data_IF_132184739799
#
_entry.id   IF_132184739799
#
_cell.length_a   1.000
_cell.length_b   1.000
_cell.length_c   1.000
_cell.angle_alpha   90.00
_cell.angle_beta   90.00
_cell.angle_gamma   90.00
#
_symmetry.space_group_name_H-M   'P 1'
#
loop_
_entity.id
_entity.type
_entity.pdbx_description
1 polymer ?
#
# COMPACT_ATOMS: atom_id res chain seq x y z
N UNK A 1 -14.59 -5.62 18.51
CA UNK A 1 -13.96 -6.10 19.52
C UNK A 1 -12.44 -6.11 19.53
N UNK A 2 -12.03 -6.86 18.94
CA UNK A 2 -10.18 -6.63 17.88
C UNK A 2 -10.20 -5.28 17.41
N UNK A 3 -10.69 -4.86 16.73
CA UNK A 3 -10.56 -3.34 16.19
C UNK A 3 -10.24 -2.44 17.00
N UNK A 4 -11.37 -2.31 18.50
CA UNK A 4 -11.16 -1.12 19.23
C UNK A 4 -10.00 -1.43 20.19
N UNK A 5 -9.61 -3.24 20.44
CA UNK A 5 -8.73 -3.57 21.21
C UNK A 5 -7.26 -2.75 20.35
N UNK A 6 -7.28 -3.20 19.36
CA UNK A 6 -5.86 -2.49 18.44
C UNK A 6 -5.79 -1.37 18.56
N UNK A 7 -6.59 -0.49 18.81
CA UNK A 7 -6.80 1.12 18.86
C UNK A 7 -7.16 1.80 17.17
N UNK A 8 -7.92 1.15 16.32
CA UNK A 8 -8.19 1.38 15.07
C UNK A 8 -9.39 2.84 15.65
N UNK A 9 -8.75 3.47 14.46
CA UNK A 9 -9.70 4.94 14.83
C UNK A 9 -11.15 5.06 13.40
N UNK A 10 -10.99 4.18 12.37
CA UNK A 10 -11.63 3.67 11.39
C UNK A 10 -11.86 2.38 11.03
N UNK A 11 -12.83 1.78 11.54
CA UNK A 11 -13.22 -0.29 10.98
C UNK A 11 -13.79 -0.12 9.62
N UNK A 12 -13.25 -0.50 8.41
CA UNK A 12 -13.60 -1.12 6.92
C UNK A 12 -14.00 -2.34 6.95
N UNK A 13 -15.22 -1.88 6.43
CA UNK A 13 -15.79 -3.72 5.95
C UNK A 13 -14.91 -3.95 4.53
N UNK A 14 -14.65 -5.18 4.36
CA UNK A 14 -13.98 -5.55 3.27
C UNK A 14 -14.28 -7.17 3.29
N UNK A 15 -15.38 -7.55 3.51
CA UNK A 15 -16.32 -8.99 3.23
C UNK A 15 -16.23 -9.10 1.80
N UNK A 16 -16.12 -10.25 1.27
CA UNK A 16 -15.97 -10.98 -0.27
C UNK A 16 -17.48 -10.96 -0.22
N UNK A 17 -17.52 -10.03 -1.52
CA UNK A 17 -18.69 -9.91 -2.59
C UNK A 17 -20.16 -9.24 -1.57
N UNK A 18 -20.11 -8.90 0.00
CA UNK A 18 -21.00 -8.44 -0.03
C UNK A 18 -20.55 -7.30 1.42
N UNK A 19 -21.91 -6.34 1.48
CA UNK A 19 -21.70 -5.15 1.82
C UNK A 19 -21.69 -5.22 3.46
N UNK A 20 -20.95 -5.18 4.33
CA UNK A 20 -21.30 -5.25 5.87
C UNK A 20 -20.99 -4.11 6.55
N UNK A 21 -22.74 -3.39 6.84
CA UNK A 21 -22.45 -2.19 8.13
C UNK A 21 -22.09 -2.97 9.14
N UNK A 22 -20.78 -2.50 10.03
CA UNK A 22 -20.75 -2.76 11.52
C UNK A 22 -21.28 -1.82 12.38
N UNK A 23 -21.77 -1.02 11.84
CA UNK A 23 -22.27 0.56 12.43
C UNK A 23 -23.43 0.01 13.82
N UNK A 24 -24.29 -0.83 13.15
CA UNK A 24 -25.28 -1.68 14.22
C UNK A 24 -24.49 -2.47 15.45
N UNK A 25 -23.62 -3.17 15.03
CA UNK A 25 -22.82 -3.89 15.85
C UNK A 25 -22.12 -3.17 16.63
N UNK A 26 -21.92 -2.07 16.37
CA UNK A 26 -20.40 -0.89 17.69
C UNK A 26 -21.32 -0.51 18.25
N UNK A 27 -22.81 0.04 17.71
CA UNK A 27 -23.62 0.46 18.70
C UNK A 27 -24.55 -0.47 19.44
N UNK A 28 -24.66 -1.72 19.17
CA UNK A 28 -24.95 -2.93 20.40
C UNK A 28 -23.80 -2.86 20.98
N UNK A 29 -22.83 -3.56 20.84
CA UNK A 29 -21.63 -3.54 21.70
C UNK A 29 -21.43 -2.17 22.90
N UNK A 30 -21.83 -0.94 22.32
CA UNK A 30 -21.97 0.17 23.47
C UNK A 30 -22.32 -0.08 24.02
N UNK A 31 -23.87 -0.15 23.52
CA UNK A 31 -25.46 -0.47 24.63
C UNK A 31 -24.89 -1.58 25.63
N UNK A 32 -24.12 -2.59 25.56
CA UNK A 32 -23.86 -3.56 26.41
C UNK A 32 -22.36 -3.03 27.12
N UNK A 33 -21.90 -2.26 27.05
CA UNK A 33 -20.97 -1.28 27.87
C UNK A 33 -19.75 -2.18 27.78
N UNK A 34 -19.82 -2.63 26.59
CA UNK A 34 -18.54 -3.97 26.06
C UNK A 34 -17.39 -2.86 25.31
N UNK A 35 -17.52 -1.90 24.46
CA UNK A 35 -17.60 -0.66 23.69
C UNK A 35 -17.56 0.33 24.24
N UNK A 36 -16.63 1.84 24.26
CA UNK A 36 -17.20 2.94 24.88
C UNK A 36 -17.85 3.42 23.68
N UNK A 37 -18.54 4.13 24.03
CA UNK A 37 -19.95 4.78 23.01
C UNK A 37 -19.22 5.79 21.94
N UNK A 38 -19.17 5.24 20.42
CA UNK A 38 -18.11 6.49 20.07
C UNK A 38 -16.83 6.58 20.07
N UNK A 39 -16.09 4.91 20.15
CA UNK A 39 -14.76 4.89 20.16
C UNK A 39 -14.01 4.40 18.92
N UNK A 40 -14.69 3.99 17.76
CA UNK A 40 -14.86 4.02 16.17
C UNK A 40 -15.55 4.17 15.08
N UNK A 41 -14.80 4.66 14.47
CA UNK A 41 -15.87 4.89 13.53
C UNK A 41 -15.88 3.88 12.36
N UNK A 42 -16.70 3.44 11.48
CA UNK A 42 -16.89 2.64 10.50
C UNK A 42 -17.42 2.91 8.96
N UNK A 43 -16.82 2.48 7.78
CA UNK A 43 -16.38 2.73 6.78
C UNK A 43 -17.29 1.35 5.91
N UNK A 44 -18.41 1.45 5.01
CA UNK A 44 -18.79 0.26 4.32
C UNK A 44 -17.66 -0.12 2.71
N UNK A 45 -17.15 -1.09 2.79
CA UNK A 45 -16.58 -1.38 1.65
C UNK A 45 -16.97 -2.98 1.30
N UNK A 46 -16.98 -3.57 -0.14
CA UNK A 46 -16.14 -4.37 -0.36
C UNK A 46 -14.90 -5.26 -1.02
N UNK A 47 -14.96 -5.96 -0.72
CA UNK A 47 -13.67 -6.35 -1.20
C UNK A 47 -14.21 -7.54 -2.56
N UNK A 48 -14.36 -6.95 -3.62
CA UNK A 48 -14.68 -7.42 -5.28
C UNK A 48 -14.24 -8.42 -5.48
N UNK A 49 -14.45 -10.21 -5.60
CA UNK A 49 -13.69 -11.13 -5.69
C UNK A 49 -13.91 -11.70 -7.44
N UNK A 50 -12.97 -10.77 -8.01
CA UNK A 50 -12.55 -12.01 -9.16
C UNK A 50 -11.76 -13.07 -9.31
N UNK A 51 -12.25 -14.66 -8.94
CA UNK A 51 -11.32 -15.88 -8.62
C UNK A 51 -10.30 -15.71 -9.82
N UNK A 52 -10.29 -15.13 -11.01
CA UNK A 52 -10.16 -15.42 -12.50
C UNK A 52 -8.73 -14.80 -12.20
N UNK A 53 -8.55 -13.38 -12.19
CA UNK A 53 -7.52 -12.06 -12.77
C UNK A 53 -7.17 -11.76 -10.95
N UNK A 54 -8.34 -11.93 -9.88
CA UNK A 54 -7.26 -11.27 -8.49
C UNK A 54 -8.19 -10.16 -7.89
N UNK A 55 -8.64 -9.68 -6.83
CA UNK A 55 -9.23 -8.74 -6.28
C UNK A 55 -9.35 -7.52 -6.13
N UNK A 56 -9.99 -6.52 -5.88
CA UNK A 56 -10.18 -5.21 -5.67
C UNK A 56 -11.10 -4.71 -4.51
N UNK A 57 -11.20 -3.76 -4.04
CA UNK A 57 -11.67 -3.26 -3.03
C UNK A 57 -12.23 -1.55 -3.63
N UNK A 58 -13.42 -1.52 -2.94
CA UNK A 58 -13.57 -0.54 -3.36
C UNK A 58 -14.27 0.43 -1.83
N UNK A 59 -14.67 1.55 -1.66
CA UNK A 59 -15.19 1.87 -0.22
C UNK A 59 -15.16 3.33 -0.25
N UNK A 60 -15.90 4.37 0.55
CA UNK A 60 -17.61 4.04 1.00
C UNK A 60 -18.30 3.36 -0.08
N UNK A 61 -19.21 2.23 0.28
CA UNK A 61 -20.06 2.01 -0.87
C UNK A 61 -21.46 1.86 -0.26
N UNK A 62 -22.68 2.40 -1.08
CA UNK A 62 -23.54 2.43 -0.49
C UNK A 62 -24.58 0.91 0.25
N UNK A 63 -25.26 0.90 1.50
CA UNK A 63 -25.60 -0.67 1.67
C UNK A 63 -27.29 -0.42 0.98
N UNK A 64 -27.69 -1.66 0.02
CA UNK A 64 -28.98 -2.08 -0.13
C UNK A 64 -29.26 -2.79 0.22
N UNK A 65 -30.51 -3.32 1.87
CA UNK A 65 -30.99 -4.35 2.66
C UNK A 65 -31.69 -4.94 1.93
N UNK A 66 -32.47 -4.60 0.59
CA UNK A 66 -33.42 -5.32 -0.02
C UNK A 66 -32.74 -5.96 -0.76
N UNK A 67 -31.60 -6.41 -1.26
CA UNK A 67 -30.22 -7.02 -2.08
C UNK A 67 -30.18 -8.18 -1.03
N UNK A 68 -29.99 -9.38 -1.78
CA UNK A 68 -29.35 -10.72 -0.89
C UNK A 68 -27.93 -10.59 -0.50
N UNK A 69 -27.29 -9.85 -1.21
CA UNK A 69 -25.44 -9.35 -0.87
C UNK A 69 -25.40 -7.80 -0.56
N UNK A 70 -26.68 -7.59 -0.37
CA UNK A 70 -26.76 -6.09 0.68
C UNK A 70 -26.33 -4.88 -0.43
N UNK A 71 -26.28 -5.40 -1.84
CA UNK A 71 -25.75 -3.82 -2.81
C UNK A 71 -24.33 -4.67 -3.20
N UNK A 72 -23.75 -5.64 -2.86
CA UNK A 72 -22.58 -6.13 -3.81
C UNK A 72 -22.32 -6.45 -5.10
N UNK A 73 -21.03 -5.91 -5.10
CA UNK A 73 -21.16 -5.74 -7.16
C UNK A 73 -21.17 -7.58 -7.60
N UNK A 74 -21.92 -8.11 -8.70
CA UNK A 74 -21.73 -9.35 -8.81
C UNK A 74 -21.22 -9.07 -10.30
N UNK A 75 -19.99 -9.20 -9.84
CA UNK A 75 -18.29 -9.21 -10.99
C UNK A 75 -18.71 -10.95 -11.59
N UNK A 76 -19.74 -11.31 -11.65
CA UNK A 76 -20.06 -12.59 -12.53
C UNK A 76 -20.99 -12.59 -13.31
N UNK A 77 -22.25 -11.70 -12.89
CA UNK A 77 -23.28 -11.09 -14.70
C UNK A 77 -22.32 -10.51 -15.66
N UNK A 78 -22.95 -11.79 -16.35
CA UNK A 78 -22.25 -11.13 -17.94
C UNK A 78 -23.41 -11.69 -18.81
N UNK A 79 -23.41 -10.86 -19.68
CA UNK A 79 -24.32 -10.73 -21.12
C UNK A 79 -24.61 -12.46 -21.51
N UNK A 80 -23.86 -13.29 -21.43
CA UNK A 80 -23.00 -14.01 -22.60
C UNK A 80 -23.37 -15.10 -21.95
N UNK A 81 -23.42 -15.04 -20.67
CA UNK A 81 -23.80 -16.59 -19.54
C UNK A 81 -25.37 -17.16 -19.73
N UNK A 82 -25.09 -18.61 -19.70
CA UNK A 82 -25.89 -19.52 -19.90
C UNK A 82 -26.07 -20.70 -19.02
N UNK A 83 -27.27 -20.93 -18.57
CA UNK A 83 -27.40 -21.78 -17.53
C UNK A 83 -26.45 -23.20 -18.45
N UNK A 84 -25.57 -23.42 -17.39
CA UNK A 84 -24.58 -24.42 -18.01
C UNK A 84 -23.17 -25.18 -17.39
N UNK A 85 -23.32 -25.91 -17.40
CA UNK A 85 -21.67 -26.84 -16.52
C UNK A 85 -20.22 -25.83 -16.97
N UNK A 86 -20.59 -24.85 -18.16
CA UNK A 86 -19.80 -24.63 -18.80
C UNK A 86 -18.99 -23.56 -17.78
N UNK A 87 -17.79 -22.78 -18.16
CA UNK A 87 -17.48 -21.73 -17.01
C UNK A 87 -17.96 -20.45 -17.34
N UNK A 88 -18.01 -19.38 -16.44
CA UNK A 88 -18.98 -18.21 -16.90
C UNK A 88 -18.21 -17.40 -17.21
N UNK A 89 -18.59 -16.64 -17.39
CA UNK A 89 -17.61 -15.13 -18.16
C UNK A 89 -18.05 -14.44 -16.90
N UNK A 90 -17.00 -13.79 -17.02
CA UNK A 90 -16.75 -12.17 -15.99
C UNK A 90 -16.26 -10.68 -15.97
N UNK A 91 -17.05 -9.97 -15.63
CA UNK A 91 -16.77 -8.23 -15.58
C UNK A 91 -15.26 -8.48 -16.04
N UNK A 92 -14.40 -7.41 -16.73
CA UNK A 92 -12.81 -7.23 -17.07
C UNK A 92 -12.81 -6.12 -16.01
N UNK A 93 -11.77 -5.99 -15.43
CA UNK A 93 -11.17 -4.99 -14.47
C UNK A 93 -11.92 -3.59 -14.42
N UNK A 94 -11.60 -3.28 -15.52
CA UNK A 94 -12.38 -1.98 -16.20
C UNK A 94 -13.75 -1.69 -15.76
N UNK A 95 -14.52 -2.57 -16.09
CA UNK A 95 -16.13 -2.91 -15.96
C UNK A 95 -16.46 -2.99 -14.46
N UNK A 96 -15.71 -3.55 -13.49
CA UNK A 96 -15.27 -3.41 -11.76
C UNK A 96 -15.03 -2.39 -11.56
N UNK A 97 -14.41 -1.58 -12.13
CA UNK A 97 -14.38 0.03 -11.62
C UNK A 97 -15.08 0.61 -12.01
N UNK A 98 -15.65 0.57 -13.00
CA UNK A 98 -16.57 1.59 -13.96
C UNK A 98 -17.92 1.32 -12.80
N UNK A 99 -18.60 -0.11 -12.76
CA UNK A 99 -19.43 -0.11 -11.64
C UNK A 99 -19.56 0.20 -9.96
N UNK A 100 -18.33 -0.16 -9.44
CA UNK A 100 -18.32 0.58 -8.47
C UNK A 100 -18.12 2.02 -8.42
N UNK A 101 -17.27 2.82 -9.56
CA UNK A 101 -17.71 4.67 -9.44
C UNK A 101 -19.19 5.03 -9.81
N UNK A 102 -19.75 3.57 -9.82
CA UNK A 102 -21.46 4.26 -10.13
C UNK A 102 -22.13 4.52 -8.74
N UNK A 103 -21.31 3.70 -7.67
CA UNK A 103 -22.02 4.18 -5.98
C UNK A 103 -22.29 6.02 -6.50
N UNK A 104 -22.87 6.98 -5.04
CA UNK A 104 -22.64 8.56 -5.48
C UNK A 104 -21.74 8.70 -4.44
N UNK A 105 -20.80 9.35 -4.60
CA UNK A 105 -19.98 9.90 -3.15
C UNK A 105 -18.44 10.07 -3.85
N UNK A 106 -17.27 10.11 -3.53
CA UNK A 106 -15.87 9.92 -3.17
C UNK A 106 -15.38 8.46 -3.00
N UNK A 107 -15.18 7.55 -4.02
CA UNK A 107 -14.62 6.64 -3.85
C UNK A 107 -13.14 5.89 -4.33
N UNK A 108 -12.47 5.31 -3.08
CA UNK A 108 -11.57 4.58 -2.85
C UNK A 108 -11.14 3.18 -4.14
N UNK A 109 -10.57 3.53 -5.23
CA UNK A 109 -11.12 2.07 -5.90
C UNK A 109 -9.08 1.26 -5.93
N UNK A 110 -9.04 0.60 -4.86
CA UNK A 110 -8.15 -0.14 -4.30
C UNK A 110 -7.97 -1.78 -5.13
N UNK A 111 -6.66 -2.15 -6.00
CA UNK A 111 -6.05 -3.57 -6.19
C UNK A 111 -5.54 -3.63 -5.05
N UNK A 112 -6.06 -5.33 -4.79
CA UNK A 112 -5.55 -5.86 -3.37
C UNK A 112 -4.35 -6.27 -3.85
N UNK A 113 -3.36 -6.40 -2.51
CA UNK A 113 -2.38 -7.37 -2.04
C UNK A 113 -1.76 -7.87 -3.25
N UNK A 114 -1.08 -6.82 -4.27
CA UNK A 114 -0.78 -7.28 -5.86
C UNK A 114 0.39 -7.96 -5.62
N UNK A 115 1.18 -8.45 -4.55
CA UNK A 115 2.65 -9.38 -5.92
C UNK A 115 1.93 -10.96 -4.37
N UNK A 116 0.60 -10.71 -4.08
CA UNK A 116 -0.03 -12.23 -3.82
C UNK A 116 -0.04 -13.07 -4.86
N UNK A 117 0.04 -14.23 -4.62
CA UNK A 117 -0.28 -15.23 -5.81
C UNK A 117 -1.20 -16.40 -4.97
N UNK A 118 -2.46 -16.79 -5.23
CA UNK A 118 -3.26 -15.92 -6.52
C UNK A 118 -3.78 -15.03 -6.51
N UNK A 119 -4.01 -14.50 -5.69
CA UNK A 119 -5.05 -13.26 -5.81
C UNK A 119 -4.81 -11.86 -6.06
N UNK A 120 -3.11 -11.64 -6.26
CA UNK A 120 -2.67 -10.39 -6.69
C UNK A 120 -2.64 -10.31 -8.15
N UNK A 121 -3.86 -9.15 -8.90
CA UNK A 121 -3.97 -9.07 -9.73
C UNK A 121 -2.78 -8.71 -10.96
N UNK A 122 -1.67 -7.84 -9.92
CA UNK A 122 0.00 -7.82 -11.10
C UNK A 122 -0.08 -8.58 -11.41
N UNK A 123 -0.14 -10.05 -10.45
CA UNK A 123 0.67 -11.22 -10.77
C UNK A 123 0.13 -11.97 -11.25
N UNK A 124 -1.10 -12.31 -11.04
CA UNK A 124 -2.36 -12.81 -12.01
C UNK A 124 -2.11 -12.83 -13.35
N UNK A 125 -2.04 -11.40 -13.54
CA UNK A 125 -2.04 -11.06 -14.93
C UNK A 125 -0.75 -10.90 -15.54
N UNK A 126 0.04 -10.73 -14.43
CA UNK A 126 1.62 -10.87 -15.37
C UNK A 126 1.70 -9.36 -15.92
N UNK A 127 1.63 -8.32 -14.87
CA UNK A 127 1.59 -7.04 -15.07
C UNK A 127 3.27 -6.88 -15.44
N UNK A 128 3.65 -6.09 -16.26
CA UNK A 128 5.13 -5.13 -16.75
C UNK A 128 5.03 -3.94 -16.81
N UNK A 129 5.27 -3.67 -15.67
CA UNK A 129 5.46 -1.84 -15.29
C UNK A 129 7.16 -1.39 -15.35
N UNK A 130 7.88 -2.44 -16.09
CA UNK A 130 9.16 -1.07 -16.69
C UNK A 130 9.22 -0.96 -17.92
N UNK A 131 9.90 0.19 -18.40
CA UNK A 131 10.23 0.48 -19.78
C UNK A 131 11.27 -0.32 -20.25
N UNK A 132 11.93 -0.72 -19.27
CA UNK A 132 13.38 -1.28 -19.85
C UNK A 132 13.30 -2.31 -21.48
N UNK A 133 11.87 -2.93 -20.72
CA UNK A 133 12.27 -3.85 -22.40
C UNK A 133 11.31 -3.18 -23.49
N UNK A 134 11.44 -1.88 -23.55
CA UNK A 134 10.63 -1.35 -24.81
C UNK A 134 11.95 -0.98 -25.86
N UNK A 135 12.75 -0.99 -25.79
CA UNK A 135 13.96 -0.65 -26.71
C UNK A 135 14.11 -2.13 -27.34
N UNK A 136 14.89 -2.99 -26.75
CA UNK A 136 15.29 -4.26 -27.07
C UNK A 136 14.34 -5.19 -27.55
N UNK A 137 13.05 -5.14 -27.01
CA UNK A 137 11.84 -6.31 -26.95
C UNK A 137 10.13 -5.77 -27.98
N UNK A 138 10.56 -3.89 -28.18
CA UNK A 138 9.18 -3.57 -28.42
C UNK A 138 7.63 -4.20 -27.62
N UNK A 139 7.86 -4.11 -26.05
CA UNK A 139 7.18 -4.36 -25.31
C UNK A 139 7.10 -3.03 -24.41
N UNK A 140 5.85 -2.31 -24.23
CA UNK A 140 5.45 -0.75 -24.05
C UNK A 140 5.38 -1.73 -22.44
N UNK A 141 5.63 -0.78 -21.41
CA UNK A 141 5.74 -0.78 -19.68
C UNK A 141 4.09 -0.46 -20.06
N UNK A 142 3.34 -0.65 -18.58
CA UNK A 142 2.39 -0.97 -18.35
C UNK A 142 1.46 -1.52 -19.43
N UNK A 143 1.43 -3.12 -19.01
CA UNK A 143 1.13 -4.33 -20.17
C UNK A 143 0.64 -5.17 -19.20
N UNK A 144 -0.14 -6.27 -19.58
CA UNK A 144 -0.85 -7.53 -19.32
C UNK A 144 -0.19 -8.69 -20.22
N UNK A 145 0.46 -9.44 -19.68
CA UNK A 145 1.18 -10.79 -20.42
C UNK A 145 -0.17 -12.06 -20.18
N UNK A 146 -0.80 -11.83 -19.89
CA UNK A 146 -2.15 -13.19 -19.30
C UNK A 146 -2.82 -12.35 -20.61
N UNK A 147 -3.17 -13.83 -21.39
CA UNK A 147 -4.63 -13.80 -22.42
C UNK A 147 -6.07 -13.28 -21.69
N UNK A 148 -6.45 -12.48 -21.54
CA UNK A 148 -7.80 -11.89 -21.48
C UNK A 148 -9.02 -13.16 -21.36
N UNK A 149 -8.40 -13.68 -22.36
CA UNK A 149 -9.74 -14.77 -22.86
C UNK A 149 -9.43 -16.54 -21.72
N UNK A 150 -7.79 -16.51 -21.23
CA UNK A 150 -7.59 -17.32 -20.45
C UNK A 150 -9.01 -17.27 -19.21
N UNK A 151 -8.61 -15.75 -18.94
CA UNK A 151 -9.61 -15.31 -17.81
C UNK A 151 -10.80 -14.96 -17.58
N UNK A 152 -11.77 -16.10 -18.70
CA UNK A 152 -12.64 -15.68 -18.99
C UNK A 152 -13.30 -13.94 -18.91
N UNK A 153 -12.71 -13.08 -19.81
CA UNK A 153 -13.21 -11.99 -20.51
C UNK A 153 -14.32 -12.39 -21.83
N UNK A 154 -15.27 -11.90 -21.98
CA UNK A 154 -15.88 -12.38 -22.68
C UNK A 154 -15.97 -11.44 -23.99
N UNK A 155 -15.37 -10.63 -24.39
CA UNK A 155 -15.45 -9.96 -25.66
C UNK A 155 -13.54 -9.94 -26.27
N UNK A 156 -13.27 -9.77 -27.29
CA UNK A 156 -11.89 -8.93 -27.73
C UNK A 156 -12.14 -7.78 -27.68
N UNK A 157 -10.78 -7.49 -27.27
CA UNK A 157 -10.98 -5.96 -26.91
C UNK A 157 -10.50 -5.83 -25.10
N UNK A 158 -11.13 -6.42 -24.24
CA UNK A 158 -11.01 -6.53 -22.76
C UNK A 158 -9.51 -6.65 -22.49
N UNK A 159 -9.39 -5.47 -21.19
CA UNK A 159 -7.59 -5.73 -20.98
C UNK A 159 -7.86 -6.50 -19.56
N UNK A 160 -6.86 -7.06 -18.81
CA UNK A 160 -6.45 -7.39 -17.79
C UNK A 160 -5.36 -5.99 -17.28
N UNK A 161 -5.35 -4.79 -17.91
CA UNK A 161 -4.68 -4.11 -17.23
C UNK A 161 -5.80 -2.57 -17.09
N UNK A 162 -5.66 -1.65 -16.55
CA UNK A 162 -6.17 -0.31 -16.22
C UNK A 162 -6.05 0.56 -15.40
N UNK A 163 -6.02 2.15 -15.49
CA UNK A 163 -5.50 2.84 -14.87
C UNK A 163 -6.17 3.91 -13.98
N UNK A 164 -7.84 3.15 -13.64
CA UNK A 164 -8.56 4.01 -13.03
C UNK A 164 -8.83 3.54 -11.99
N UNK A 165 -8.20 3.16 -10.95
CA UNK A 165 -7.77 2.91 -9.69
C UNK A 165 -7.10 3.79 -8.55
N UNK A 166 -7.48 3.68 -7.75
CA UNK A 166 -6.80 5.64 -7.22
C UNK A 166 -5.73 4.60 -5.92
N UNK A 167 -5.85 3.69 -5.36
CA UNK A 167 -4.83 3.02 -4.23
C UNK A 167 -4.76 1.55 -4.77
N UNK A 168 -3.38 1.35 -4.10
CA UNK A 168 -2.86 -0.19 -4.10
C UNK A 168 -2.43 -0.66 -2.44
N UNK A 169 -2.99 -1.75 -2.15
CA UNK A 169 -2.34 -3.06 -1.44
C UNK A 169 -0.87 -3.46 -1.56
N UNK A 170 -0.01 -2.93 -1.23
CA UNK A 170 1.52 -3.02 -1.49
C UNK A 170 1.93 -4.71 -0.44
N UNK A 171 0.96 -4.54 0.78
CA UNK A 171 1.67 -5.80 1.59
C UNK A 171 0.13 -6.20 2.48
N UNK A 172 0.10 -7.60 3.00
CA UNK A 172 -0.88 -8.01 3.74
C UNK A 172 -0.26 -8.38 5.07
N UNK A 173 -1.42 -8.85 6.06
CA UNK A 173 -0.61 -8.78 7.58
C UNK A 173 -0.05 -9.90 7.74
N UNK A 174 -0.63 -10.96 7.02
CA UNK A 174 0.38 -12.94 6.59
C UNK A 174 1.51 -11.89 6.31
N UNK A 175 1.85 -11.40 5.24
CA UNK A 175 3.11 -11.42 3.98
C UNK A 175 4.25 -10.47 5.24
N UNK A 176 3.73 -9.70 6.42
CA UNK A 176 4.89 -9.20 6.70
C UNK A 176 6.20 -9.66 7.03
N UNK A 177 6.22 -10.62 7.64
CA UNK A 177 7.34 -11.52 7.60
C UNK A 177 8.57 -11.72 6.32
N UNK A 178 7.52 -11.71 5.04
CA UNK A 178 8.31 -11.69 4.07
C UNK A 178 9.39 -11.05 3.42
N UNK A 179 10.04 -11.11 2.19
CA UNK A 179 10.73 -10.10 1.55
C UNK A 179 10.11 -9.49 0.65
N UNK A 180 8.48 -9.83 0.44
CA UNK A 180 7.73 -9.24 -1.39
C UNK A 180 8.03 -8.24 -1.06
N UNK A 181 7.09 -7.37 -0.01
CA UNK A 181 6.70 -5.90 -0.05
C UNK A 181 7.96 -5.19 -0.62
N UNK A 182 9.60 -5.63 -0.31
CA UNK A 182 10.43 -4.69 -0.64
C UNK A 182 11.36 -5.72 -1.72
N UNK A 183 10.54 -6.71 -2.33
CA UNK A 183 11.73 -7.27 -3.29
C UNK A 183 10.50 -7.04 -5.10
N UNK A 184 9.07 -6.64 -4.65
CA UNK A 184 8.20 -6.96 -5.89
C UNK A 184 7.12 -5.28 -5.57
N UNK A 185 6.37 -5.26 -4.12
CA UNK A 185 5.06 -4.52 -4.26
C UNK A 185 6.05 -3.31 -4.11
N UNK A 186 6.90 -2.32 -3.51
CA UNK A 186 7.70 -1.37 -3.45
C UNK A 186 7.96 -1.16 -4.91
N UNK A 187 8.74 -1.62 -5.39
CA UNK A 187 9.37 -1.45 -6.74
C UNK A 187 8.03 -1.48 -7.80
N UNK A 188 7.66 -2.29 -7.81
CA UNK A 188 6.25 -2.02 -8.81
C UNK A 188 5.69 -1.19 -8.96
N UNK A 189 5.59 -0.63 -7.43
CA UNK A 189 4.78 0.74 -7.12
C UNK A 189 5.57 1.86 -7.91
N UNK A 190 6.80 2.22 -7.30
CA UNK A 190 7.61 3.19 -8.01
C UNK A 190 7.87 3.21 -9.85
N UNK A 191 7.35 1.94 -10.60
CA UNK A 191 7.46 2.00 -11.56
C UNK A 191 6.45 2.48 -11.94
N UNK A 192 5.14 2.42 -11.51
CA UNK A 192 4.17 3.10 -11.71
C UNK A 192 3.93 4.54 -11.29
N UNK A 193 4.71 5.03 -10.23
CA UNK A 193 5.18 6.31 -9.77
C UNK A 193 5.57 7.47 -11.24
N UNK A 194 6.61 6.23 -11.79
CA UNK A 194 7.69 6.97 -12.54
C UNK A 194 6.61 6.79 -14.58
N UNK A 195 5.90 6.18 -13.98
CA UNK A 195 5.13 5.82 -15.52
C UNK A 195 3.97 7.25 -15.80
N UNK A 196 3.66 7.74 -14.12
CA UNK A 196 2.37 8.93 -14.00
C UNK A 196 1.25 7.89 -13.54
N UNK A 197 1.18 6.71 -13.18
CA UNK A 197 -0.44 5.94 -12.47
C UNK A 197 -0.74 6.31 -10.85
N UNK A 198 0.54 6.85 -10.39
CA UNK A 198 0.29 7.97 -8.66
C UNK A 198 -0.46 6.82 -7.90
N UNK A 199 -0.98 5.65 -8.09
CA UNK A 199 -1.69 5.15 -7.05
C UNK A 199 -1.86 5.66 -5.62
N UNK A 200 -2.09 5.27 -4.53
CA UNK A 200 -1.94 5.52 -3.11
C UNK A 200 -1.39 4.41 -2.69
N UNK A 201 -0.40 4.23 -2.20
CA UNK A 201 0.00 2.95 -1.55
C UNK A 201 -0.57 3.22 -0.21
N UNK A 202 -0.86 1.25 -0.28
CA UNK A 202 -1.66 1.19 1.42
C UNK A 202 -1.00 0.12 1.81
N UNK A 203 -1.06 -0.65 3.21
CA UNK A 203 -1.31 -1.47 3.50
C UNK A 203 -2.04 -1.75 4.81
N UNK A 204 -2.87 -3.36 4.45
CA UNK A 204 -4.14 -4.00 5.20
C UNK A 204 -3.72 -5.10 5.95
N UNK A 205 -4.26 -5.67 6.83
CA UNK A 205 -4.30 -7.00 7.57
C UNK A 205 -4.75 -8.06 7.13
N UNK A 206 -5.46 -8.25 5.85
CA UNK A 206 -6.29 -8.81 5.07
C UNK A 206 -6.62 -10.24 6.87
N UNK A 207 -7.57 -9.48 7.73
CA UNK A 207 -7.35 -10.33 8.99
C UNK A 207 -8.66 -11.37 9.03
N UNK A 208 -8.60 -12.59 8.50
CA UNK A 208 -9.18 -13.84 8.82
C UNK A 208 -9.38 -14.51 9.76
N UNK A 209 -8.31 -14.07 10.88
CA UNK A 209 -8.15 -14.73 12.13
C UNK A 209 -7.97 -13.97 13.10
N UNK A 210 -8.35 -13.71 14.18
CA UNK A 210 -8.18 -12.97 15.35
C UNK A 210 -6.82 -13.11 16.02
N UNK A 211 -6.67 -14.46 15.84
CA UNK A 211 -5.00 -15.18 16.48
C UNK A 211 -4.01 -15.31 15.67
N UNK A 212 -3.89 -15.49 13.82
CA UNK A 212 -3.06 -16.01 13.23
C UNK A 212 -2.75 -14.70 12.48
N UNK A 213 -3.60 -13.63 12.19
CA UNK A 213 -3.17 -12.45 11.62
C UNK A 213 -3.82 -11.53 12.06
N UNK A 214 -4.15 -11.17 13.01
CA UNK A 214 -4.68 -10.29 13.99
C UNK A 214 -4.88 -8.81 13.25
N UNK A 215 -5.94 -8.38 13.38
CA UNK A 215 -6.29 -6.97 12.87
C UNK A 215 -5.45 -5.75 13.39
N UNK A 216 -5.49 -4.84 12.17
CA UNK A 216 -4.84 -3.30 12.36
C UNK A 216 -3.11 -3.27 12.30
N UNK A 217 -2.58 -4.84 11.68
CA UNK A 217 -1.01 -4.78 11.24
C UNK A 217 -1.19 -5.40 9.81
N UNK A 218 -0.33 -4.58 8.70
CA UNK A 218 -0.06 -3.10 8.98
C UNK A 218 -1.32 -2.26 8.84
N UNK A 219 -1.13 -1.13 9.23
CA UNK A 219 -2.02 -0.23 9.09
C UNK A 219 -1.72 1.14 8.57
N UNK A 220 -2.62 2.20 7.76
CA UNK A 220 -2.57 3.19 7.25
C UNK A 220 -3.14 4.37 8.21
N UNK A 221 -2.04 5.30 8.07
CA UNK A 221 -2.17 6.37 9.27
C UNK A 221 -2.74 7.56 8.05
N UNK A 222 -4.17 8.09 7.66
CA UNK A 222 -4.85 9.12 7.06
C UNK A 222 -4.91 10.34 7.65
N UNK A 223 -4.80 11.07 6.83
CA UNK A 223 -4.91 12.89 7.17
C UNK A 223 -6.47 12.62 7.96
N UNK A 224 -6.50 13.42 8.92
CA UNK A 224 -8.04 13.84 9.36
C UNK A 224 -7.98 14.94 10.27
N UNK A 225 -8.68 15.81 10.31
CA UNK A 225 -9.50 16.80 11.05
C UNK A 225 -10.13 16.58 11.99
N UNK A 226 -10.18 15.44 12.26
CA UNK A 226 -11.19 14.78 13.20
C UNK A 226 -10.51 13.17 14.39
N UNK A 227 -9.92 13.47 15.25
CA UNK A 227 -9.11 12.66 15.94
C UNK A 227 -9.26 12.93 17.65
N UNK A 228 -10.45 12.44 18.06
CA UNK A 228 -10.75 12.49 19.33
C UNK A 228 -9.97 12.00 20.33
N UNK A 229 -9.24 11.15 20.02
CA UNK A 229 -8.00 10.41 21.14
C UNK A 229 -6.98 11.56 21.22
N UNK A 230 -6.76 12.62 19.78
CA UNK A 230 -5.65 13.29 20.66
C UNK A 230 -6.37 14.68 20.66
N UNK A 231 -7.48 14.78 20.72
CA UNK A 231 -8.50 15.81 20.95
C UNK A 231 -8.62 16.94 20.15
N UNK A 232 -8.92 16.41 18.78
CA UNK A 232 -8.99 17.01 17.45
C UNK A 232 -10.78 16.58 17.37
N UNK A 233 -11.46 17.57 17.29
CA UNK A 233 -13.13 17.42 16.92
C UNK A 233 -13.29 16.37 18.50
N UNK A 234 -14.68 16.30 18.62
CA UNK A 234 -15.50 15.60 19.50
C UNK A 234 -16.00 14.20 19.78
N UNK A 235 -15.36 13.93 18.60
CA UNK A 235 -16.73 12.98 18.51
C UNK A 235 -15.85 11.58 16.84
N UNK A 236 -15.94 10.10 17.14
CA UNK A 236 -15.23 9.74 15.88
C UNK A 236 -16.31 10.21 14.32
N UNK A 237 -17.73 9.78 15.57
CA UNK A 237 -18.88 9.71 14.17
C UNK A 237 -18.44 11.28 13.51
N UNK A 238 -17.56 12.42 13.70
CA UNK A 238 -17.91 13.51 12.45
C UNK A 238 -16.49 13.10 11.67
N UNK A 239 -15.47 11.87 11.87
CA UNK A 239 -15.08 11.48 10.58
C UNK A 239 -15.63 10.84 9.44
N UNK A 240 -15.77 11.92 8.53
CA UNK A 240 -16.16 12.23 7.31
C UNK A 240 -15.60 11.16 5.93
N UNK A 241 -16.51 10.48 5.94
CA UNK A 241 -16.33 9.32 4.48
C UNK A 241 -16.05 9.75 3.18
N UNK A 242 -16.52 10.56 2.86
CA UNK A 242 -16.13 11.46 1.41
C UNK A 242 -14.57 12.04 1.99
N UNK A 243 -14.42 12.99 2.94
CA UNK A 243 -13.31 12.75 3.18
C UNK A 243 -12.18 12.12 3.44
N UNK A 244 -12.41 11.09 3.91
CA UNK A 244 -11.48 9.68 4.27
C UNK A 244 -10.96 9.47 3.13
N UNK A 245 -12.12 8.99 2.29
CA UNK A 245 -11.68 8.43 0.81
C UNK A 245 -10.94 9.54 0.12
N UNK A 246 -11.31 11.06 -0.26
CA UNK A 246 -10.78 12.15 -0.73
C UNK A 246 -8.90 12.32 -0.12
N UNK A 247 -8.68 11.94 0.95
CA UNK A 247 -7.52 11.80 1.67
C UNK A 247 -6.63 10.58 1.26
N UNK A 248 -7.38 9.57 1.19
CA UNK A 248 -6.22 8.54 0.02
C UNK A 248 -6.61 8.31 -0.95
N UNK A 249 -7.56 8.84 -1.98
CA UNK A 249 -7.40 9.57 -3.45
C UNK A 249 -5.87 10.16 -3.84
N UNK A 250 -5.88 11.28 -2.64
CA UNK A 250 -4.90 12.54 -2.56
C UNK A 250 -3.26 11.84 -2.25
N UNK A 251 -3.17 10.84 -1.95
CA UNK A 251 -2.26 10.13 -1.03
C UNK A 251 -1.45 10.49 -0.18
N UNK A 252 -2.47 11.04 0.73
CA UNK A 252 -2.34 12.26 2.36
C UNK A 252 -2.48 10.66 3.43
N UNK A 253 -1.60 9.97 2.56
CA UNK A 253 -1.24 8.17 3.69
C UNK A 253 0.18 7.81 3.98
N UNK A 254 0.18 7.55 5.36
CA UNK A 254 1.73 6.73 5.84
C UNK A 254 0.99 5.40 6.53
N UNK A 255 1.99 4.28 5.41
CA UNK A 255 1.79 2.57 5.46
C UNK A 255 2.63 2.83 6.96
N UNK A 256 1.87 1.97 7.96
CA UNK A 256 2.90 1.66 9.12
C UNK A 256 3.05 -0.04 9.64
N UNK A 257 4.16 -0.81 9.91
CA UNK A 257 4.16 -1.76 10.59
C UNK A 257 4.84 -1.53 11.83
N UNK A 258 4.04 -0.16 12.58
CA UNK A 258 4.92 0.25 14.39
C UNK A 258 5.87 1.72 14.25
N UNK A 259 6.57 2.05 13.46
CA UNK A 259 6.99 3.47 13.33
C UNK A 259 5.99 4.48 12.40
N UNK A 260 6.00 5.62 13.06
CA UNK A 260 5.22 6.57 12.20
C UNK A 260 5.98 7.88 12.00
N UNK A 261 6.00 7.73 9.95
CA UNK A 261 6.93 9.42 9.78
C UNK A 261 5.55 11.00 9.51
N UNK A 262 6.63 11.24 10.23
CA UNK A 262 6.48 12.86 9.80
C UNK A 262 7.27 13.57 8.54
N UNK A 263 6.93 13.82 7.40
CA UNK A 263 8.05 14.41 6.93
C UNK A 263 7.18 15.80 6.11
N UNK A 264 7.59 16.81 6.01
CA UNK A 264 7.41 18.17 5.72
C UNK A 264 8.96 18.68 4.61
N UNK A 265 8.30 19.17 3.33
CA UNK A 265 9.09 19.71 2.47
C UNK A 265 8.56 21.01 2.39
N UNK A 266 9.91 22.17 2.38
CA UNK A 266 9.87 23.43 2.22
C UNK A 266 10.79 23.95 0.85
N UNK A 267 10.33 25.02 0.31
CA UNK A 267 11.03 25.85 -0.73
C UNK A 267 11.45 26.89 -0.50
N UNK A 268 12.25 27.92 -1.03
CA UNK A 268 13.18 28.98 -0.85
C UNK A 268 11.96 30.28 -0.49
N UNK A 269 10.99 30.25 -0.77
CA UNK A 269 10.25 30.91 -0.33
C UNK A 269 9.44 30.87 0.81
N UNK A 270 9.02 29.55 1.54
CA UNK A 270 8.85 29.15 2.69
C UNK A 270 7.34 28.85 2.51
N UNK A 271 6.98 28.66 1.30
CA UNK A 271 6.17 27.02 1.33
C UNK A 271 6.63 26.07 1.95
N UNK A 272 5.21 25.46 2.66
CA UNK A 272 5.34 24.00 3.19
C UNK A 272 4.27 22.56 2.38
N UNK A 273 4.79 21.87 1.82
CA UNK A 273 4.11 20.35 1.62
C UNK A 273 4.33 19.11 2.41
N UNK A 274 3.41 18.35 2.67
CA UNK A 274 2.81 17.49 3.01
C UNK A 274 3.10 16.37 2.24
N UNK A 275 3.36 14.59 3.00
CA UNK A 275 2.81 13.68 1.98
C UNK A 275 1.11 14.16 1.47
N UNK A 276 1.20 13.54 -0.16
CA UNK A 276 0.66 13.53 -1.04
C UNK A 276 0.38 14.88 -1.57
N UNK A 277 1.24 16.09 -1.21
CA UNK A 277 1.12 17.57 -1.74
C UNK A 277 2.31 17.61 -2.91
N UNK A 278 2.02 18.73 -3.24
CA UNK A 278 3.55 19.24 -4.81
C UNK A 278 3.87 19.90 -3.62
N UNK A 279 4.87 20.84 -4.25
CA UNK A 279 6.15 21.78 -3.55
C UNK A 279 6.55 22.40 -5.04
N UNK A 280 6.52 23.52 -5.07
CA UNK A 280 7.49 23.81 -6.62
C UNK A 280 8.67 24.51 -5.69
N UNK A 281 9.53 24.11 -6.72
CA UNK A 281 11.00 24.99 -6.78
C UNK A 281 11.68 23.70 -7.01
N UNK A 282 13.10 24.18 -7.00
CA UNK A 282 14.07 23.18 -7.43
C UNK A 282 15.38 22.94 -6.43
N UNK A 283 15.17 23.58 -5.44
CA UNK A 283 15.77 23.60 -4.08
C UNK A 283 15.00 23.19 -2.93
N UNK A 284 14.95 22.78 -1.82
CA UNK A 284 13.66 21.99 -0.83
C UNK A 284 14.62 21.36 0.21
N UNK A 285 14.04 22.23 1.20
CA UNK A 285 14.88 21.64 2.69
C UNK A 285 13.34 20.56 3.04
N UNK A 286 13.74 19.16 3.32
CA UNK A 286 13.21 18.08 3.71
C UNK A 286 13.37 17.85 5.48
N UNK A 287 12.30 18.06 6.16
CA UNK A 287 11.99 17.76 7.77
C UNK A 287 11.63 16.34 7.49
N UNK A 288 12.26 15.37 8.24
CA UNK A 288 11.49 14.33 8.39
C UNK A 288 11.97 14.32 9.99
N UNK A 289 10.87 13.41 10.54
CA UNK A 289 10.44 12.82 12.11
C UNK A 289 9.79 11.92 12.06
N UNK A 290 10.48 10.39 12.38
CA UNK A 290 10.58 9.06 12.32
C UNK A 290 9.83 9.09 14.23
N UNK A 291 9.21 8.22 14.70
CA UNK A 291 8.87 8.02 16.05
C UNK A 291 8.44 6.29 16.12
N UNK A 292 8.91 5.70 17.19
CA UNK A 292 7.83 4.36 16.96
C UNK A 292 8.17 4.09 18.89
N UNK A 293 7.03 3.34 19.25
CA UNK A 293 7.48 2.82 20.24
C UNK A 293 8.87 2.11 20.49
N UNK A 294 8.94 1.70 21.46
CA UNK A 294 10.38 0.51 21.64
C UNK A 294 10.43 -0.99 21.27
N UNK A 295 9.02 -0.91 21.54
CA UNK A 295 9.03 -2.56 20.41
C UNK A 295 9.00 -2.28 19.29
N UNK A 296 8.80 -1.53 18.53
CA UNK A 296 8.43 -1.87 17.44
C UNK A 296 9.49 -0.84 16.62
N UNK A 297 11.31 -1.59 16.74
CA UNK A 297 12.27 -1.06 16.43
C UNK A 297 12.39 -0.53 15.05
N UNK A 298 13.19 0.60 14.51
CA UNK A 298 13.72 1.17 13.45
C UNK A 298 15.30 1.51 13.93
N UNK A 299 16.15 1.13 12.88
CA UNK A 299 17.54 1.83 12.85
C UNK A 299 17.99 2.41 11.37
N UNK A 300 16.89 2.37 10.28
CA UNK A 300 17.16 2.49 9.22
C UNK A 300 16.65 3.60 8.28
N UNK A 301 16.53 4.95 8.12
CA UNK A 301 15.59 5.64 7.31
C UNK A 301 16.52 5.93 5.89
N UNK A 302 16.08 5.95 4.84
CA UNK A 302 15.74 6.01 3.51
C UNK A 302 15.22 6.45 2.81
N UNK A 303 15.58 7.79 1.51
CA UNK A 303 14.86 8.24 0.64
C UNK A 303 15.23 7.98 -0.58
N UNK A 304 13.69 7.31 -1.46
CA UNK A 304 13.49 7.47 -2.65
C UNK A 304 13.34 8.51 -3.34
N UNK A 305 13.88 8.52 -4.55
CA UNK A 305 14.11 9.52 -5.79
C UNK A 305 13.50 9.47 -7.33
N UNK A 306 12.75 9.18 -7.60
CA UNK A 306 12.37 8.78 -8.83
C UNK A 306 13.07 7.80 -9.47
N UNK A 307 13.28 6.63 -7.84
CA UNK A 307 14.12 5.10 -8.34
C UNK A 307 13.43 4.43 -9.23
N UNK A 308 14.54 4.09 -10.00
CA UNK A 308 14.32 2.71 -11.23
C UNK A 308 14.60 1.82 -10.82
N UNK A 309 13.34 0.32 -10.67
CA UNK A 309 13.66 -0.57 -10.28
C UNK A 309 14.14 -1.37 -11.58
N UNK A 310 15.43 -2.49 -11.21
CA UNK A 310 16.03 -3.15 -12.69
C UNK A 310 15.12 -4.37 -12.09
N UNK A 311 14.75 -5.11 -13.44
CA UNK A 311 14.39 -6.27 -13.20
C UNK A 311 15.31 -7.40 -12.19
N UNK A 312 14.98 -8.68 -11.75
CA UNK A 312 15.74 -9.30 -11.35
C UNK A 312 15.54 -11.16 -10.90
N UNK A 313 16.83 -11.61 -11.04
CA UNK A 313 16.42 -12.92 -10.96
C UNK A 313 15.38 -13.63 -9.40
N UNK A 314 14.62 -14.04 -9.41
CA UNK A 314 13.78 -14.65 -8.72
C UNK A 314 14.50 -14.66 -7.18
N UNK A 315 15.74 -14.85 -6.77
CA UNK A 315 15.98 -14.47 -5.54
C UNK A 315 16.19 -12.71 -5.01
N UNK A 316 15.66 -12.26 -5.69
CA UNK A 316 15.71 -10.88 -5.85
C UNK A 316 16.85 -10.29 -5.55
N UNK A 317 18.08 -10.93 -5.51
CA UNK A 317 19.86 -10.93 -5.04
C UNK A 317 20.34 -9.82 -6.36
N UNK A 318 19.96 -10.22 -7.76
CA UNK A 318 20.68 -10.33 -8.80
C UNK A 318 20.01 -9.65 -9.98
N UNK A 319 20.19 -7.99 -10.78
CA UNK A 319 19.83 -7.76 -11.82
C UNK A 319 19.80 -9.26 -12.79
N UNK A 320 18.90 -9.37 -13.71
CA UNK A 320 18.49 -10.74 -14.53
C UNK A 320 19.97 -10.29 -15.45
N UNK A 321 20.34 -11.65 -16.28
CA UNK A 321 21.53 -11.39 -17.36
C UNK A 321 20.80 -12.23 -18.46
N UNK A 322 21.53 -12.23 -19.43
CA UNK A 322 21.10 -13.19 -20.71
C UNK A 322 19.54 -13.49 -20.64
N UNK A 323 19.48 -14.79 -21.87
CA UNK A 323 17.58 -14.84 -21.88
C UNK A 323 16.79 -14.62 -20.76
N UNK A 324 16.88 -14.74 -19.36
CA UNK A 324 16.22 -13.89 -18.53
C UNK A 324 15.50 -12.01 -18.61
N UNK A 325 16.33 -11.72 -20.14
CA UNK A 325 15.97 -10.70 -20.77
C UNK A 325 14.21 -10.64 -21.33
N UNK A 326 13.96 -12.28 -21.22
CA UNK A 326 12.78 -12.10 -22.02
C UNK A 326 10.80 -11.16 -20.93
N UNK A 327 10.93 -10.21 -21.34
CA UNK A 327 9.42 -9.65 -20.54
C UNK A 327 8.26 -10.99 -20.16
N UNK A 328 8.29 -11.66 -21.53
CA UNK A 328 7.45 -12.81 -21.14
C UNK A 328 7.67 -13.88 -19.96
N UNK A 329 8.53 -14.28 -19.64
CA UNK A 329 9.09 -14.59 -18.52
C UNK A 329 9.08 -14.04 -17.24
N UNK A 330 9.65 -13.17 -17.17
CA UNK A 330 9.80 -11.97 -16.45
C UNK A 330 8.16 -11.80 -15.71
N UNK A 331 7.56 -10.95 -16.53
CA UNK A 331 6.33 -10.66 -16.09
C UNK A 331 5.08 -12.31 -16.65
N UNK A 332 5.55 -13.46 -16.22
CA UNK A 332 4.60 -14.53 -16.59
C UNK A 332 3.66 -14.25 -15.57
N UNK A 333 2.22 -14.74 -16.38
CA UNK A 333 0.84 -15.11 -15.13
C UNK A 333 1.63 -15.82 -13.76
N UNK A 334 0.93 -15.32 -12.98
CA UNK A 334 1.46 -15.83 -11.53
C UNK A 334 2.89 -16.13 -11.32
N UNK A 335 3.63 -15.51 -11.80
CA UNK A 335 5.35 -15.58 -11.08
C UNK A 335 5.32 -14.12 -10.66
N UNK A 336 5.70 -13.96 -9.30
CA UNK A 336 5.86 -12.53 -8.46
C UNK A 336 7.24 -12.13 -9.13
N UNK A 337 7.27 -10.94 -9.79
CA UNK A 337 8.97 -10.45 -10.21
C UNK A 337 9.10 -9.38 -9.03
N UNK A 338 10.27 -9.70 -9.21
CA UNK A 338 11.57 -9.41 -8.46
C UNK A 338 12.28 -8.34 -9.25
N UNK A 339 13.09 -7.19 -8.24
CA UNK A 339 13.65 -6.08 -8.27
C UNK A 339 14.43 -5.78 -7.55
N UNK A 340 15.47 -4.94 -8.47
CA UNK A 340 16.93 -4.87 -7.72
C UNK A 340 16.83 -3.23 -7.77
N UNK A 341 17.01 -2.22 -6.63
CA UNK A 341 16.63 -1.36 -6.29
C UNK A 341 17.73 -0.43 -5.19
N UNK A 342 17.55 0.90 -5.21
CA UNK A 342 18.08 1.46 -3.80
C UNK A 342 17.94 2.76 -3.53
N UNK A 343 18.24 3.53 -2.50
CA UNK A 343 17.94 4.53 -2.27
C UNK A 343 18.97 5.47 -2.54
N UNK A 344 18.17 6.94 -2.94
CA UNK A 344 19.31 7.71 -3.08
C UNK A 344 19.76 8.31 -1.70
N UNK A 345 19.21 8.34 -0.58
CA UNK A 345 20.58 9.05 0.44
C UNK A 345 19.42 7.69 1.59
N UNK A 346 20.69 7.36 2.23
CA UNK A 346 20.57 6.55 3.57
C UNK A 346 21.07 6.69 4.77
N UNK A 347 20.37 6.98 5.99
CA UNK A 347 20.83 7.29 7.40
C UNK A 347 20.72 5.65 8.16
N UNK A 348 21.74 5.57 8.63
CA UNK A 348 21.69 4.57 9.79
C UNK A 348 22.54 4.78 10.82
N UNK A 349 21.84 3.77 12.16
CA UNK A 349 22.61 3.60 13.26
C UNK A 349 23.71 3.26 13.13
N UNK A 350 24.24 2.00 12.77
CA UNK A 350 24.97 0.94 12.37
C UNK A 350 26.54 1.51 12.07
N UNK A 351 26.36 2.71 11.17
CA UNK A 351 27.28 3.19 10.49
C UNK A 351 27.40 4.90 11.07
N UNK A 352 26.55 5.62 11.48
CA UNK A 352 26.64 6.37 12.28
C UNK A 352 26.24 7.94 11.32
N UNK A 353 25.47 7.32 10.33
CA UNK A 353 24.85 8.64 9.59
C UNK A 353 23.35 9.20 10.00
N UNK A 354 22.82 8.23 10.88
CA UNK A 354 21.83 8.78 11.54
C UNK A 354 22.03 8.81 13.15
N UNK A 355 22.23 10.32 12.86
CA UNK A 355 22.80 10.95 14.25
C UNK A 355 22.05 11.53 15.03
N UNK A 356 20.85 12.30 15.24
CA UNK A 356 19.81 13.05 15.93
C UNK A 356 18.50 12.02 15.95
N UNK A 357 18.98 11.29 16.98
CA UNK A 357 18.22 10.00 17.39
C UNK A 357 18.45 9.86 18.95
N UNK A 358 16.92 9.21 19.70
CA UNK A 358 17.07 9.11 20.89
C UNK A 358 16.05 8.22 21.48
N UNK A 359 16.38 7.41 22.30
CA UNK A 359 15.44 6.03 22.79
C UNK A 359 15.01 6.87 24.62
N UNK A 360 14.03 7.58 24.76
CA UNK A 360 13.14 7.97 26.07
C UNK A 360 11.74 7.11 26.37
N UNK A 361 11.73 6.87 27.46
CA UNK A 361 9.66 6.91 28.10
C UNK A 361 9.12 5.72 26.95
N UNK A 362 9.99 4.58 26.58
CA UNK A 362 9.30 3.60 25.94
C UNK A 362 9.42 4.11 24.18
N UNK A 363 9.64 5.03 24.23
CA UNK A 363 9.66 5.65 22.07
C UNK A 363 11.35 5.89 22.15
N UNK A 364 11.65 5.53 20.55
CA UNK A 364 12.85 5.72 19.92
C UNK A 364 12.23 6.80 19.13
N UNK A 365 12.76 7.64 19.01
CA UNK A 365 12.69 9.22 17.75
C UNK A 365 13.66 9.02 17.10
N UNK A 366 13.45 9.85 15.73
CA UNK A 366 14.59 10.36 15.05
C UNK A 366 14.51 11.57 14.01
N UNK A 367 15.07 12.61 14.39
CA UNK A 367 14.84 13.52 13.11
C UNK A 367 15.81 14.00 12.25
N UNK A 368 15.55 14.15 10.82
CA UNK A 368 16.57 14.36 9.65
C UNK A 368 15.89 15.94 8.73
N UNK A 369 17.28 16.66 8.54
CA UNK A 369 16.99 17.81 7.55
C UNK A 369 17.67 17.47 7.36
N UNK A 370 17.24 17.73 5.48
CA UNK A 370 18.09 17.15 4.35
C UNK A 370 17.87 18.38 3.17
N UNK A 371 18.94 19.46 2.82
CA UNK A 371 18.73 20.40 1.29
C UNK A 371 18.56 19.27 0.23
N UNK A 372 17.64 19.50 -0.39
CA UNK A 372 17.54 18.53 -2.10
C UNK A 372 18.07 19.44 -3.01
N UNK A 373 18.58 19.04 -4.12
CA UNK A 373 18.11 19.92 -5.39
C UNK A 373 17.63 19.00 -6.23
N UNK A 374 17.31 19.34 -7.19
CA UNK A 374 16.44 18.40 -8.25
C UNK A 374 16.26 19.24 -9.83
N UNK A 375 16.51 18.67 -10.50
CA UNK A 375 16.94 19.12 -11.87
C UNK A 375 15.58 18.74 -12.70
N UNK A 376 14.75 18.31 -12.17
CA UNK A 376 13.15 17.64 -12.72
C UNK A 376 12.05 17.28 -11.37
N UNK A 377 10.78 17.24 -12.23
CA UNK A 377 9.99 16.91 -11.67
C UNK A 377 10.28 15.58 -10.48
N UNK A 378 10.27 15.60 -9.02
CA UNK A 378 10.72 14.45 -8.14
C UNK A 378 9.79 13.95 -7.78
N UNK A 379 9.37 12.49 -7.79
CA UNK A 379 8.82 12.34 -6.43
C UNK A 379 9.41 11.70 -5.24
N UNK A 380 9.32 11.62 -3.86
CA UNK A 380 9.97 11.41 -2.89
C UNK A 380 9.26 10.46 -1.95
N UNK A 381 10.05 9.69 -1.24
CA UNK A 381 9.01 8.26 -0.67
C UNK A 381 10.19 8.32 0.35
N UNK A 382 9.98 8.28 1.75
CA UNK A 382 10.90 8.06 3.02
C UNK A 382 9.98 6.83 3.76
N UNK A 383 11.63 5.55 3.88
CA UNK A 383 11.00 4.52 4.50
C UNK A 383 12.35 4.55 5.91
N UNK A 384 11.53 4.13 6.94
CA UNK A 384 11.94 3.48 8.04
C UNK A 384 12.05 2.19 8.16
N UNK A 385 12.86 1.29 8.53
CA UNK A 385 13.08 0.21 8.94
C UNK A 385 14.10 -0.74 10.44
N UNK A 386 13.61 -1.13 10.54
CA UNK A 386 14.24 -2.19 11.29
C UNK A 386 15.04 -2.68 11.06
N UNK A 387 16.21 -3.37 11.10
CA UNK A 387 17.03 -4.18 10.33
C UNK A 387 17.37 -5.21 11.43
N UNK A 388 16.90 -6.68 11.11
CA UNK A 388 17.17 -8.19 11.58
C UNK A 388 18.66 -7.98 12.79
N UNK A 389 19.36 -8.04 11.87
CA UNK A 389 21.18 -7.66 12.08
C UNK A 389 21.61 -6.70 13.34
N UNK A 390 20.75 -5.64 13.62
CA UNK A 390 21.39 -4.93 14.72
C UNK A 390 21.31 -5.16 16.34
N UNK A 391 21.74 -4.86 16.87
CA UNK A 391 21.58 -4.93 18.54
C UNK A 391 20.51 -4.21 19.09
N UNK A 392 19.51 -3.60 18.57
CA UNK A 392 18.42 -2.75 19.11
C UNK A 392 17.41 -3.45 18.37
N UNK A 393 17.83 -4.79 17.20
CA UNK A 393 16.43 -5.12 16.94
C UNK A 393 14.92 -5.75 17.65
N UNK A 394 13.80 -5.52 17.56
CA UNK A 394 12.95 -6.08 17.87
C UNK A 394 11.91 -6.45 16.77
N UNK A 395 11.76 -7.73 16.72
CA UNK A 395 10.52 -8.24 16.55
C UNK A 395 9.46 -7.95 16.74
N UNK A 396 8.29 -7.95 15.74
CA UNK A 396 6.86 -7.72 15.82
C UNK A 396 5.92 -8.91 16.49
N UNK A 397 6.40 -9.61 16.90
CA UNK A 397 5.69 -10.75 17.23
C UNK A 397 5.66 -9.99 19.41
N UNK A 398 4.18 -10.37 19.34
CA UNK A 398 2.97 -11.76 19.22
C UNK A 398 2.14 -10.88 17.93
N UNK A 399 2.44 -9.99 17.42
CA UNK A 399 1.58 -8.54 16.93
C UNK A 399 1.34 -9.74 15.25
N UNK A 400 2.66 -9.98 14.88
CA UNK A 400 2.64 -10.98 14.15
C UNK A 400 3.37 -12.41 14.23
N UNK A 401 2.39 -13.11 14.98
CA UNK A 401 2.51 -14.45 15.08
C UNK A 401 3.36 -15.67 14.57
N UNK A 402 3.02 -15.43 12.98
CA UNK A 402 3.09 -16.28 12.29
C UNK A 402 4.59 -16.06 11.80
N UNK A 403 5.62 -15.90 12.16
CA UNK A 403 6.92 -15.57 12.68
C UNK A 403 7.45 -16.96 13.03
N UNK A 404 6.45 -17.86 13.85
CA UNK A 404 6.93 -18.83 14.84
C UNK A 404 6.16 -20.31 13.88
N UNK A 405 5.79 -20.44 12.84
CA UNK A 405 5.45 -21.14 11.94
C UNK A 405 6.52 -22.51 11.62
N UNK A 406 7.80 -21.68 11.07
CA UNK A 406 9.11 -23.03 10.71
C UNK A 406 9.66 -23.85 11.63
N UNK A 407 9.25 -25.04 11.86
CA UNK A 407 10.19 -26.30 12.78
C UNK A 407 10.98 -25.56 12.58
N UNK A 408 11.60 -25.16 14.74
CA UNK A 408 13.27 -24.77 14.75
C UNK A 408 13.46 -23.70 15.17
N UNK A 409 12.69 -22.66 14.89
CA UNK A 409 12.47 -20.81 15.16
C UNK A 409 12.04 -20.49 16.16
N UNK A 410 11.51 -21.86 17.03
CA UNK A 410 10.81 -21.81 18.77
C UNK A 410 11.96 -21.27 19.72
N UNK A 411 11.99 -20.36 20.12
CA UNK A 411 13.06 -20.30 21.15
C UNK A 411 13.10 -21.52 21.88
N UNK A 412 14.29 -21.83 22.26
CA UNK A 412 14.22 -22.94 23.16
C UNK A 412 13.55 -23.40 24.62
N UNK A 413 13.18 -22.00 25.18
CA UNK A 413 12.13 -21.90 26.13
C UNK A 413 11.46 -20.69 26.04
N UNK A 414 10.33 -20.96 25.74
CA UNK A 414 8.98 -20.20 25.80
C UNK A 414 8.49 -20.14 27.16
N UNK A 415 8.70 -18.53 27.66
CA UNK A 415 7.60 -18.33 29.03
C UNK A 415 6.13 -17.32 28.25
N UNK A 416 5.15 -17.78 28.37
CA UNK A 416 4.50 -16.88 27.95
C UNK A 416 3.81 -15.86 29.07
N UNK A 417 4.76 -15.66 30.05
CA UNK A 417 4.64 -14.67 31.10
C UNK A 417 5.89 -13.65 30.91
N UNK A 418 6.81 -14.11 29.82
CA UNK A 418 8.09 -13.19 29.32
C UNK A 418 7.89 -13.22 27.78
N UNK A 419 7.72 -12.30 27.19
CA UNK A 419 8.29 -12.33 25.56
C UNK A 419 9.53 -11.59 25.40
N UNK A 420 10.15 -11.24 26.43
CA UNK A 420 11.30 -10.23 25.99
C UNK A 420 12.33 -11.21 25.20
N UNK A 421 12.79 -13.04 25.43
CA UNK A 421 13.45 -13.31 24.68
C UNK A 421 12.79 -13.15 23.11
N UNK A 422 11.54 -13.35 22.47
CA UNK A 422 11.11 -13.45 21.79
C UNK A 422 11.28 -12.34 20.57
N UNK A 423 11.23 -10.92 21.36
CA UNK A 423 11.53 -9.63 20.74
C UNK A 423 12.77 -9.40 20.07
N UNK A 424 13.77 -9.94 21.00
CA UNK A 424 15.34 -9.92 21.17
C UNK A 424 15.50 -11.16 20.23
N UNK A 425 14.70 -11.89 19.73
CA UNK A 425 15.19 -12.99 18.82
C UNK A 425 15.38 -12.31 17.14
N UNK A 426 16.63 -12.24 17.05
CA UNK A 426 17.10 -12.03 15.38
C UNK A 426 16.55 -13.59 14.48
N UNK A 427 16.04 -14.22 14.86
CA UNK A 427 15.25 -15.60 14.06
C UNK A 427 13.86 -15.17 14.26
N UNK A 428 13.32 -14.41 14.95
CA UNK A 428 12.29 -14.16 14.77
C UNK A 428 11.74 -13.13 13.91
N UNK A 429 11.46 -13.14 12.88
CA UNK A 429 11.42 -12.22 11.38
C UNK A 429 10.65 -11.72 10.92
N UNK A 430 9.89 -10.57 11.77
CA UNK A 430 8.97 -9.95 11.54
C UNK A 430 9.57 -8.52 12.07
N UNK A 431 10.72 -7.49 10.92
CA UNK A 431 10.84 -6.13 11.24
C UNK A 431 9.82 -5.14 11.39
N UNK A 432 9.97 -3.98 12.14
CA UNK A 432 9.23 -2.85 12.18
C UNK A 432 9.59 -2.03 10.76
N UNK A 433 8.41 -1.61 10.47
CA UNK A 433 8.68 -0.57 9.26
C UNK A 433 7.98 0.44 8.81
N UNK A 434 7.81 1.66 8.20
CA UNK A 434 6.93 2.31 7.58
C UNK A 434 7.22 3.02 6.66
N UNK A 435 6.58 3.73 5.33
CA UNK A 435 6.97 4.72 4.55
C UNK A 435 5.93 5.58 3.95
N UNK A 436 5.95 6.15 3.42
CA UNK A 436 5.04 7.12 3.06
C UNK A 436 4.50 7.29 1.51
N UNK A 437 3.70 7.75 1.44
CA UNK A 437 3.28 7.86 -0.10
C UNK A 437 3.99 9.22 -0.59
N UNK A 438 3.73 9.82 -1.54
CA UNK A 438 5.10 10.47 -2.09
C UNK A 438 4.74 11.91 -2.38
N UNK A 439 5.69 12.94 -1.76
CA UNK A 439 5.76 14.59 -1.68
C UNK A 439 6.32 14.51 -3.14
N UNK A 440 5.68 15.21 -3.93
CA UNK A 440 6.30 15.97 -4.97
C UNK A 440 6.68 17.26 -5.50
N UNK A 441 7.59 17.32 -6.00
CA UNK A 441 8.64 18.37 -5.90
C UNK A 441 8.31 18.40 -7.88
N UNK A 442 7.68 19.65 -7.85
CA UNK A 442 7.34 20.40 -9.32
C UNK A 442 8.63 21.45 -9.35
N UNK A 443 9.20 21.28 -10.21
CA UNK A 443 10.38 22.01 -11.19
C UNK A 443 10.09 23.00 -12.34
N UNK A 444 8.95 22.68 -12.44
CA UNK A 444 8.61 23.42 -14.36
C UNK A 444 7.21 23.85 -14.61
N UNK A 445 6.30 23.17 -13.65
CA UNK A 445 5.21 23.57 -13.35
C UNK A 445 3.99 22.77 -14.51
N UNK A 446 2.84 22.79 -14.61
CA UNK A 446 2.57 21.77 -16.11
C UNK A 446 2.98 22.27 -17.26
N UNK A 447 4.05 21.57 -17.70
CA UNK A 447 4.71 21.47 -18.85
C UNK A 447 3.96 21.48 -20.11
N UNK A 448 3.30 20.03 -20.48
CA UNK A 448 2.40 19.75 -21.34
C UNK A 448 1.65 20.09 -21.85
N UNK A 449 0.81 21.11 -20.59
CA UNK A 449 -0.76 21.48 -20.89
C UNK A 449 -2.03 20.76 -20.14
N UNK A 450 -1.59 19.58 -19.64
CA UNK A 450 -2.55 18.29 -19.36
C UNK A 450 -3.59 19.21 -17.87
N UNK A 451 -3.41 20.07 -17.29
CA UNK A 451 -3.73 20.95 -15.91
C UNK A 451 -3.01 20.05 -15.14
N UNK A 452 -2.29 19.07 -14.83
CA UNK A 452 -1.66 19.12 -14.02
C UNK A 452 -0.03 19.26 -13.49
N UNK A 453 0.30 20.03 -12.45
CA UNK A 453 2.02 20.35 -12.37
C UNK A 453 2.95 19.49 -12.42
N UNK A 454 2.34 18.55 -12.27
CA UNK A 454 3.40 17.30 -11.90
C UNK A 454 3.61 16.65 -12.78
N UNK A 455 5.19 16.63 -13.45
CA UNK A 455 5.34 14.81 -14.55
C UNK A 455 6.00 14.53 -14.53
N UNK A 456 5.54 13.21 -14.63
CA UNK A 456 6.34 11.71 -13.95
C UNK A 456 7.71 11.58 -15.30
N UNK A 457 9.00 11.34 -14.77
CA UNK A 457 9.93 11.07 -15.33
C UNK A 457 9.54 10.63 -16.94
N UNK A 458 9.08 9.32 -16.91
CA UNK A 458 8.33 8.41 -18.11
C UNK A 458 7.41 9.26 -18.97
N UNK A 459 7.03 9.83 -18.36
CA UNK A 459 5.86 10.59 -19.08
C UNK A 459 6.59 12.00 -20.12
N UNK A 460 7.47 12.41 -19.24
CA UNK A 460 8.64 13.50 -19.81
C UNK A 460 9.69 12.87 -20.84
N UNK A 461 9.60 11.99 -20.96
CA UNK A 461 10.72 11.16 -21.74
C UNK A 461 10.14 10.35 -22.99
N UNK A 462 8.47 10.59 -23.14
CA UNK A 462 7.74 9.96 -23.98
C UNK A 462 7.43 8.81 -24.25
N UNK A 463 7.73 7.86 -23.03
CA UNK A 463 7.79 6.49 -22.78
C UNK A 463 6.85 5.99 -21.87
N UNK A 464 5.69 6.92 -21.63
CA UNK A 464 4.42 6.69 -20.87
C UNK A 464 3.68 7.25 -21.62
N UNK A 465 2.05 7.11 -21.66
CA UNK A 465 1.11 8.23 -22.11
C UNK A 465 0.30 8.35 -20.62
N UNK A 466 0.48 7.56 -19.51
CA UNK A 466 -0.68 7.38 -18.92
C UNK A 466 -0.69 9.02 -17.86
N UNK A 467 -1.52 9.57 -17.72
CA UNK A 467 -2.79 11.07 -17.17
C UNK A 467 -3.65 10.63 -16.33
N UNK A 468 -3.40 9.93 -15.13
CA UNK A 468 -4.11 9.61 -13.79
C UNK A 468 -4.19 10.39 -12.72
N UNK A 469 -3.22 11.64 -12.74
CA UNK A 469 -3.25 12.81 -11.69
C UNK A 469 -4.18 13.48 -11.66
N UNK A 470 -5.37 12.78 -10.51
CA UNK A 470 -6.18 13.93 -10.31
C UNK A 470 -6.24 14.29 -9.19
N UNK A 471 -5.96 15.52 -9.18
CA UNK A 471 -6.51 16.07 -7.43
C UNK A 471 -7.83 16.76 -7.83
#
# INVERSE_FOLDING_TARGET
LAAAADGLDVLQSSDHDFLTDYGPVVLRLSEEGLLNFDSIQTIVGDEITPNHYGHLHAFPLTVDLNDPDHGALDWSDHPLDVISPAPDYVMSPAQIVEAALADPGEEVIQINHISDNPTGLPVAAGWLTTPIYSEEFGVAAFTAMADPIERRLGVSGESLIFDQFTAMELTIGSAMKENTLWSSAIPTWFNLLNLGLMPTATGNSDSHHEIHVPLGMPRNYIVSAVDPRDGLGASYVEIDEEVHARNINDRRVVVSAGPFILAKAQNAEGNIAGVGEIIHGRQIELDILVEAPEWAWFDTIEIYMNTEPVPAEDSGRFPLRDEAASPQEFAKPYHVPRYVYGPDEIFRLSDGSLRDWKMEEGKISASLQLGLTVDEDTWVVIVARGTPQTEGYRSLFPIVPDVLKKEGELPQNFDPLNLEPFHLDRRVGAPAWAFTNPIFIDTDGDADGDGFDFEAKWVKAGLSNLKPFRQ
#
